data_IF_232633856897
#
_entry.id   IF_232633856897
#
_cell.length_a   1.000
_cell.length_b   1.000
_cell.length_c   1.000
_cell.angle_alpha   90.00
_cell.angle_beta   90.00
_cell.angle_gamma   90.00
#
_symmetry.space_group_name_H-M   'P 1'
#
loop_
_entity.id
_entity.type
_entity.pdbx_description
1 polymer ?
#
# COMPACT_ATOMS: atom_id res chain seq x y z
N UNK A 1 4.57 -19.10 8.78
CA UNK A 1 4.11 -19.69 7.22
C UNK A 1 2.83 -19.20 6.69
N UNK A 2 3.18 -18.06 4.91
CA UNK A 2 2.21 -17.57 4.55
C UNK A 2 1.84 -18.65 3.69
N UNK A 3 0.05 -18.88 4.02
CA UNK A 3 -0.33 -20.01 3.03
C UNK A 3 -0.55 -19.92 1.83
N UNK A 4 -0.42 -18.85 1.04
CA UNK A 4 -0.04 -18.77 -0.30
C UNK A 4 0.75 -18.14 -0.98
N UNK A 5 0.98 -18.40 -2.11
CA UNK A 5 2.55 -18.16 -2.86
C UNK A 5 1.95 -16.76 -3.76
N UNK A 6 2.29 -15.66 -3.65
CA UNK A 6 1.81 -14.20 -4.49
C UNK A 6 2.23 -15.05 -5.74
N UNK A 7 0.85 -14.49 -7.32
CA UNK A 7 1.03 -15.17 -7.91
C UNK A 7 1.54 -13.82 -8.42
N UNK A 8 1.97 -14.16 -9.76
CA UNK A 8 3.11 -13.18 -10.73
C UNK A 8 2.46 -11.59 -11.06
N UNK A 9 2.50 -11.27 -9.64
CA UNK A 9 2.01 -9.61 -10.10
C UNK A 9 3.31 -9.52 -10.08
N UNK A 10 3.74 -8.32 -10.90
CA UNK A 10 5.23 -7.66 -11.05
C UNK A 10 5.30 -7.02 -9.62
N UNK A 11 6.42 -7.07 -8.87
CA UNK A 11 6.27 -6.17 -7.57
C UNK A 11 5.42 -4.99 -8.04
N UNK A 12 4.64 -3.87 -7.39
CA UNK A 12 4.62 -2.51 -7.68
C UNK A 12 5.15 -1.68 -7.87
N UNK A 13 6.35 -1.68 -6.88
CA UNK A 13 7.96 -1.22 -7.35
C UNK A 13 8.16 -1.38 -8.83
N UNK A 14 7.87 -1.57 -9.53
CA UNK A 14 8.49 -1.75 -10.79
C UNK A 14 8.04 -1.02 -11.80
N UNK A 15 6.59 -0.34 -10.90
CA UNK A 15 6.27 1.03 -12.33
C UNK A 15 5.68 2.57 -11.17
N UNK A 16 5.89 2.05 -10.29
CA UNK A 16 6.28 3.41 -9.28
C UNK A 16 8.11 3.49 -9.92
N UNK A 17 8.04 4.22 -11.04
CA UNK A 17 9.07 5.22 -11.49
C UNK A 17 9.27 6.31 -10.49
N UNK A 18 10.44 6.96 -10.94
CA UNK A 18 10.95 8.23 -9.70
C UNK A 18 9.81 9.33 -9.47
N UNK A 19 8.77 9.05 -9.07
CA UNK A 19 7.19 9.80 -8.81
C UNK A 19 7.46 9.30 -7.60
N UNK A 20 7.44 7.77 -7.22
CA UNK A 20 6.92 7.29 -5.75
C UNK A 20 8.25 6.78 -5.66
N UNK A 21 9.66 6.64 -5.98
CA UNK A 21 11.02 6.97 -5.74
C UNK A 21 11.18 8.90 -4.91
N UNK A 22 10.47 9.03 -3.94
CA UNK A 22 10.61 10.48 -3.76
C UNK A 22 11.99 10.99 -3.08
N UNK A 23 13.13 11.02 -3.87
CA UNK A 23 13.81 11.82 -3.11
C UNK A 23 15.10 11.49 -2.40
N UNK A 24 15.22 10.22 -1.64
CA UNK A 24 15.85 9.85 -0.78
C UNK A 24 17.24 8.53 -1.33
N UNK A 25 18.08 8.77 -2.09
CA UNK A 25 19.43 7.98 -1.93
C UNK A 25 19.51 7.18 -1.33
N UNK A 26 19.65 6.14 -1.04
CA UNK A 26 19.17 4.86 -0.22
C UNK A 26 20.52 5.19 0.81
N UNK A 27 21.27 5.82 0.92
CA UNK A 27 21.85 6.22 1.70
C UNK A 27 21.67 7.40 3.14
N UNK A 28 20.89 7.70 2.90
CA UNK A 28 20.31 8.82 3.97
C UNK A 28 18.87 8.59 4.58
N UNK A 29 18.10 6.89 4.44
CA UNK A 29 16.95 7.12 4.97
C UNK A 29 17.22 6.85 6.66
N UNK A 30 16.52 7.55 7.76
CA UNK A 30 16.82 7.05 8.98
C UNK A 30 16.51 6.01 8.91
N UNK A 31 17.01 4.80 10.12
CA UNK A 31 16.59 3.74 10.14
C UNK A 31 15.61 4.40 11.94
N UNK A 32 14.45 3.41 11.86
CA UNK A 32 13.48 3.76 13.04
C UNK A 32 13.99 3.17 14.07
N UNK A 33 14.65 3.14 15.39
CA UNK A 33 15.15 2.04 16.32
C UNK A 33 13.98 1.66 17.24
N UNK A 34 12.90 2.24 17.90
CA UNK A 34 11.94 2.31 18.38
C UNK A 34 10.58 2.47 17.70
N UNK A 35 10.22 1.51 17.24
CA UNK A 35 8.62 1.01 16.66
C UNK A 35 8.14 -0.05 16.84
N UNK A 36 6.66 0.09 17.13
CA UNK A 36 6.09 -1.37 17.27
C UNK A 36 5.38 -2.05 16.36
N UNK A 37 5.31 -3.21 16.30
CA UNK A 37 4.95 -3.90 14.97
C UNK A 37 3.38 -4.79 15.73
N UNK A 38 2.34 -4.18 15.11
CA UNK A 38 0.80 -4.81 15.43
C UNK A 38 0.43 -6.28 14.30
N UNK A 39 0.70 -7.31 14.89
CA UNK A 39 0.82 -8.03 13.45
C UNK A 39 -1.19 -8.11 12.87
N UNK A 40 -0.80 -8.15 11.52
CA UNK A 40 -2.20 -8.42 10.98
C UNK A 40 -2.62 -9.72 10.97
N UNK A 41 -3.72 -10.47 9.86
CA UNK A 41 -4.47 -11.40 10.04
C UNK A 41 -3.72 -11.79 8.63
N UNK A 42 -3.50 -13.19 8.19
CA UNK A 42 -3.17 -13.61 7.26
C UNK A 42 -4.25 -14.12 6.12
N UNK A 43 -5.45 -13.00 6.30
CA UNK A 43 -6.77 -13.80 5.44
C UNK A 43 -6.74 -13.08 4.27
N UNK A 44 -5.42 -13.19 3.48
CA UNK A 44 -5.47 -11.87 2.48
C UNK A 44 -5.94 -10.49 2.53
N UNK A 45 -5.93 -10.25 3.11
CA UNK A 45 -6.35 -8.56 3.50
C UNK A 45 -5.12 -8.12 4.59
N UNK A 46 -4.05 -8.82 4.74
CA UNK A 46 -3.15 -8.07 5.68
C UNK A 46 -2.99 -6.78 5.91
N UNK A 47 -2.84 -6.02 4.34
CA UNK A 47 -2.57 -4.60 3.75
C UNK A 47 -3.93 -4.12 4.36
N UNK A 48 -5.00 -4.06 3.71
CA UNK A 48 -5.90 -3.74 4.63
C UNK A 48 -6.43 -3.11 6.01
N UNK A 49 -6.07 -4.39 6.67
CA UNK A 49 -5.97 -4.31 8.44
C UNK A 49 -4.62 -3.47 8.28
N UNK A 50 -3.80 -3.55 8.18
CA UNK A 50 -2.56 -2.15 8.59
C UNK A 50 -3.16 -1.27 8.49
N UNK A 51 -3.81 -0.95 7.01
CA UNK A 51 -4.00 0.93 6.70
C UNK A 51 -5.20 1.36 7.82
N UNK A 52 -6.13 0.05 7.91
CA UNK A 52 -7.00 0.53 8.94
C UNK A 52 -7.07 0.65 10.14
N UNK A 53 -5.79 0.15 10.58
CA UNK A 53 -5.49 0.28 12.10
C UNK A 53 -4.82 2.24 11.97
N UNK A 54 -4.08 1.87 11.29
CA UNK A 54 -3.78 3.31 10.96
C UNK A 54 -4.67 4.59 10.97
N UNK A 55 -5.92 4.46 10.64
CA UNK A 55 -6.52 5.85 10.59
C UNK A 55 -6.84 5.90 11.92
N UNK A 56 -6.90 5.28 13.23
CA UNK A 56 -7.44 5.81 14.76
C UNK A 56 -9.12 5.02 14.54
N UNK A 57 -9.62 4.79 13.35
CA UNK A 57 -11.19 4.71 13.04
C UNK A 57 -10.98 2.76 13.41
N UNK A 58 -12.07 2.19 13.97
CA UNK A 58 -12.28 0.71 14.10
C UNK A 58 -12.85 0.51 12.94
N UNK A 59 -12.61 0.78 11.18
CA UNK A 59 -13.09 0.43 10.43
C UNK A 59 -12.23 -1.18 10.16
N UNK A 60 -13.01 -2.41 9.99
CA UNK A 60 -12.61 -3.42 10.09
C UNK A 60 -11.81 -3.39 8.24
N UNK A 61 -10.67 -4.53 8.44
CA UNK A 61 -9.68 -3.92 6.98
C UNK A 61 -11.04 -4.59 5.80
N UNK A 62 -11.88 -5.83 5.97
CA UNK A 62 -12.35 -5.87 4.53
C UNK A 62 -13.38 -4.77 3.97
N UNK A 63 -13.67 -3.82 5.15
CA UNK A 63 -14.77 -2.69 4.77
C UNK A 63 -13.73 -1.65 4.05
N UNK A 64 -12.54 -1.58 4.64
CA UNK A 64 -11.99 -0.43 3.53
C UNK A 64 -11.51 -0.75 2.28
N UNK A 65 -10.99 -2.36 2.49
CA UNK A 65 -10.86 -2.52 0.81
C UNK A 65 -11.94 -2.64 0.28
N UNK A 66 -13.11 -2.75 0.15
CA UNK A 66 -14.35 -2.59 -0.26
C UNK A 66 -14.46 -0.65 -1.07
N UNK A 67 -14.06 -0.22 -0.14
CA UNK A 67 -14.19 1.70 -0.27
C UNK A 67 -13.01 1.74 -1.12
N UNK A 68 -12.08 1.05 -0.99
CA UNK A 68 -10.37 1.41 -2.10
C UNK A 68 -11.01 0.91 -3.16
N UNK A 69 -11.36 -0.10 -3.58
CA UNK A 69 -12.12 -0.91 -4.77
C UNK A 69 -13.01 0.19 -5.49
N UNK A 70 -14.20 0.36 -4.77
CA UNK A 70 -15.16 1.36 -5.15
C UNK A 70 -14.45 2.81 -5.79
N UNK A 71 -13.89 3.14 -4.46
CA UNK A 71 -13.07 4.79 -4.93
C UNK A 71 -11.92 4.56 -6.38
N UNK A 72 -11.20 3.47 -6.82
CA UNK A 72 -10.90 2.65 -7.85
C UNK A 72 -11.71 2.86 -9.33
N UNK A 73 -13.09 1.90 -8.89
CA UNK A 73 -13.58 1.68 -9.87
C UNK A 73 -14.35 3.03 -10.77
N UNK A 74 -14.23 3.89 -9.58
CA UNK A 74 -14.94 5.33 -9.74
C UNK A 74 -14.08 6.10 -10.48
N UNK A 75 -12.79 5.91 -10.50
CA UNK A 75 -11.57 6.82 -10.53
C UNK A 75 -10.79 6.55 -11.41
N UNK A 76 -11.34 6.39 -12.51
CA UNK A 76 -10.15 5.56 -13.63
C UNK A 76 -9.00 6.52 -13.74
N UNK A 77 -9.58 7.88 -14.24
CA UNK A 77 -8.43 9.02 -14.53
C UNK A 77 -7.73 9.73 -13.97
N UNK A 78 -8.36 9.27 -12.71
CA UNK A 78 -7.11 9.59 -11.39
C UNK A 78 -5.35 9.22 -11.74
N UNK A 79 -5.09 10.55 -11.20
CA UNK A 79 -3.70 10.63 -11.33
C UNK A 79 -2.95 10.37 -10.02
N UNK A 80 -1.20 9.40 -10.32
CA UNK A 80 -1.31 8.98 -9.52
C UNK A 80 0.61 8.76 -9.81
N UNK A 81 1.11 10.28 -9.25
CA UNK A 81 2.66 10.15 -10.00
C UNK A 81 2.26 11.11 -11.59
N UNK A 82 2.80 10.39 -12.42
CA UNK A 82 2.83 10.81 -13.94
C UNK A 82 2.17 10.00 -14.61
N UNK A 83 1.03 8.89 -13.83
CA UNK A 83 0.42 8.21 -14.37
C UNK A 83 -1.28 8.63 -13.98
N UNK A 84 -2.21 7.76 -14.73
CA UNK A 84 -3.14 7.64 -14.85
C UNK A 84 -3.57 6.21 -13.59
N UNK A 85 -4.41 6.15 -12.75
CA UNK A 85 -4.48 4.73 -12.48
C UNK A 85 -5.15 3.40 -13.29
N UNK A 86 -6.42 4.22 -14.67
CA UNK A 86 -6.01 3.16 -15.66
C UNK A 86 -4.74 2.16 -16.46
N UNK A 87 -4.21 3.48 -16.75
CA UNK A 87 -2.59 2.78 -17.18
C UNK A 87 -1.91 1.97 -16.20
N UNK A 88 -1.72 2.91 -15.29
CA UNK A 88 -1.00 1.68 -14.18
C UNK A 88 -1.64 0.36 -13.80
N UNK A 89 -2.98 -0.05 -13.89
CA UNK A 89 -3.76 -0.87 -13.37
C UNK A 89 -3.98 -1.82 -14.61
N UNK A 90 -3.92 -0.98 -16.18
CA UNK A 90 -3.51 -1.88 -17.64
C UNK A 90 -2.05 -2.34 -17.77
N UNK A 91 -0.63 -1.89 -17.66
CA UNK A 91 0.25 -2.06 -17.07
C UNK A 91 0.50 -3.01 -16.25
N UNK A 92 -0.14 -3.02 -15.09
CA UNK A 92 0.28 -4.07 -14.42
C UNK A 92 -0.42 -5.66 -14.06
N UNK A 93 -1.63 -5.44 -14.40
CA UNK A 93 -2.64 -6.61 -14.68
C UNK A 93 -3.23 -7.29 -16.33
N UNK A 94 -2.76 -6.19 -17.02
CA UNK A 94 -3.45 -6.48 -18.29
C UNK A 94 -4.65 -6.16 -18.80
N UNK A 95 -5.11 -5.80 -17.63
CA UNK A 95 -6.68 -5.78 -17.53
C UNK A 95 -7.06 -4.43 -17.53
N UNK A 96 -8.51 -4.16 -16.69
CA UNK A 96 -9.14 -2.84 -17.02
C UNK A 96 -9.85 -2.70 -15.62
N UNK A 97 -9.59 -1.43 -15.33
CA UNK A 97 -10.44 -0.88 -13.60
C UNK A 97 -11.26 -1.28 -13.28
N UNK A 98 -12.68 -1.96 -14.10
CA UNK A 98 -13.96 -2.60 -13.48
C UNK A 98 -13.20 -3.32 -13.23
N UNK A 99 -12.42 -4.56 -13.96
CA UNK A 99 -12.32 -6.12 -13.36
C UNK A 99 -11.28 -6.08 -12.25
N UNK A 100 -10.38 -5.33 -12.88
CA UNK A 100 -9.58 -5.23 -11.44
C UNK A 100 -10.35 -4.82 -9.86
N UNK A 101 -10.73 -3.93 -9.99
CA UNK A 101 -11.34 -3.37 -8.54
C UNK A 101 -12.67 -4.73 -8.08
N UNK A 102 -13.11 -5.01 -9.08
CA UNK A 102 -14.43 -6.48 -8.35
C UNK A 102 -13.26 -7.53 -7.95
N UNK A 103 -11.69 -7.87 -8.67
CA UNK A 103 -11.56 -8.93 -8.00
C UNK A 103 -10.57 -8.83 -6.78
N UNK A 104 -10.18 -7.36 -7.40
CA UNK A 104 -9.26 -6.66 -5.89
C UNK A 104 -10.02 -7.01 -4.60
N UNK A 105 -11.64 -6.04 -4.56
CA UNK A 105 -12.66 -6.33 -3.45
C UNK A 105 -12.79 -7.92 -2.61
N UNK A 106 -12.24 -9.03 -3.16
CA UNK A 106 -12.72 -10.06 -2.99
C UNK A 106 -11.42 -10.68 -1.94
N UNK A 107 -10.19 -11.62 -2.46
CA UNK A 107 -9.53 -11.88 -1.24
C UNK A 107 -7.94 -11.74 -1.73
N UNK A 108 -7.51 -11.33 -2.87
CA UNK A 108 -6.51 -10.79 -3.56
C UNK A 108 -5.71 -9.77 -2.64
N UNK A 109 -4.65 -9.64 -3.20
CA UNK A 109 -2.92 -9.27 -2.20
C UNK A 109 -3.24 -7.72 -2.88
N UNK A 110 -3.33 -6.92 -1.95
CA UNK A 110 -2.86 -5.75 -2.50
C UNK A 110 -1.39 -4.80 -2.16
N UNK A 111 -1.08 -4.09 -2.60
CA UNK A 111 -0.10 -3.33 -3.01
C UNK A 111 0.18 -2.37 -2.84
N UNK A 112 0.57 -1.28 -3.94
CA UNK A 112 1.20 0.13 -3.91
C UNK A 112 -0.31 0.78 -4.93
N UNK A 113 -0.69 0.15 -5.97
CA UNK A 113 -2.35 0.52 -6.24
C UNK A 113 -2.98 1.10 -5.25
N UNK A 114 -3.71 0.47 -4.54
CA UNK A 114 -4.45 -0.20 -3.31
C UNK A 114 -3.97 1.59 -2.62
N UNK A 115 -2.27 1.44 -1.67
CA UNK A 115 -1.72 2.15 -0.92
C UNK A 115 -2.13 3.86 -1.53
N UNK A 116 -1.68 3.98 -3.14
CA UNK A 116 -1.86 5.39 -3.55
C UNK A 116 -3.68 5.80 -3.58
N UNK A 117 -4.08 4.80 -3.90
CA UNK A 117 -5.47 5.08 -3.78
C UNK A 117 -6.06 5.47 -2.58
N UNK A 118 -6.02 4.83 -1.41
CA UNK A 118 -6.13 4.70 -0.31
C UNK A 118 -5.42 6.38 0.28
N UNK A 119 -4.42 6.55 -0.24
CA UNK A 119 -4.16 7.94 -0.07
C UNK A 119 -4.79 9.39 -0.43
N UNK A 120 -5.09 9.01 -1.52
CA UNK A 120 -6.29 9.88 -2.15
C UNK A 120 -7.48 9.96 -1.62
N UNK A 121 -8.14 8.96 -1.57
CA UNK A 121 -9.40 8.70 -0.79
C UNK A 121 -9.52 9.12 0.64
N UNK A 122 -9.01 8.77 1.40
CA UNK A 122 -8.38 9.58 3.01
C UNK A 122 -7.85 11.05 2.85
N UNK A 123 -7.05 11.37 1.98
CA UNK A 123 -6.27 12.49 2.60
C UNK A 123 -5.00 12.01 3.71
N UNK A 124 -4.54 10.88 3.43
CA UNK A 124 -3.42 10.81 4.50
C UNK A 124 -2.38 10.05 3.76
N UNK A 125 -1.01 10.29 4.28
CA UNK A 125 0.44 9.76 3.43
C UNK A 125 0.54 8.26 3.93
N UNK A 126 1.02 7.71 3.44
CA UNK A 126 0.89 5.99 3.81
C UNK A 126 2.77 5.54 3.31
N UNK A 127 3.37 5.20 4.44
CA UNK A 127 4.75 4.69 4.62
C UNK A 127 5.45 3.45 4.71
N UNK A 128 6.17 2.67 3.68
CA UNK A 128 6.10 1.50 3.81
C UNK A 128 7.47 1.24 4.26
N UNK A 129 7.66 0.46 5.13
CA UNK A 129 8.69 0.00 5.70
C UNK A 129 9.35 -1.45 5.72
N UNK A 130 10.53 -1.55 5.51
CA UNK A 130 11.56 -2.99 5.75
C UNK A 130 12.03 -2.62 7.18
N UNK A 131 12.21 -4.56 7.53
CA UNK A 131 13.00 -5.00 8.24
C UNK A 131 14.40 -4.60 8.12
N UNK A 132 14.60 -3.64 8.74
CA UNK A 132 16.57 -4.04 8.06
C UNK A 132 17.79 -4.27 9.67
N UNK A 133 19.33 -4.31 9.46
CA UNK A 133 19.87 -3.97 10.78
C UNK A 133 19.35 -3.14 11.59
N UNK A 134 19.10 -3.26 12.38
CA UNK A 134 19.41 -2.16 13.82
C UNK A 134 17.84 -1.48 13.86
N UNK A 135 16.70 -1.60 13.05
CA UNK A 135 15.66 -1.00 13.00
C UNK A 135 14.67 -1.59 11.59
N UNK A 136 14.11 0.02 11.28
CA UNK A 136 13.34 -0.30 10.43
C UNK A 136 13.71 0.60 9.17
N UNK A 137 13.49 0.13 7.70
CA UNK A 137 13.85 1.25 7.32
C UNK A 137 12.93 1.69 6.51
N UNK A 138 12.30 2.64 5.98
CA UNK A 138 11.03 3.08 5.00
C UNK A 138 11.95 2.74 3.49
N UNK A 139 11.20 2.57 2.73
CA UNK A 139 11.45 1.68 1.82
C UNK A 139 10.12 1.92 0.11
N UNK A 140 9.26 2.89 0.61
CA UNK A 140 8.96 3.73 0.18
C UNK A 140 7.90 4.29 1.07
N UNK A 141 7.08 5.85 -0.07
CA UNK A 141 6.44 6.53 0.46
C UNK A 141 5.07 7.16 -0.56
N UNK A 142 3.76 6.92 -0.33
CA UNK A 142 2.50 7.56 -0.99
C UNK A 142 2.32 8.88 -0.16
N UNK A 143 2.54 9.52 -0.38
CA UNK A 143 2.41 10.80 -0.43
C UNK A 143 0.86 11.74 -0.47
N UNK A 144 0.49 12.46 0.58
CA UNK A 144 -0.81 13.47 0.53
C UNK A 144 -0.44 15.00 0.57
N UNK A 145 -0.01 15.83 -0.35
CA UNK A 145 0.71 16.98 0.21
C UNK A 145 0.18 17.92 1.37
N UNK A 146 -0.81 17.72 1.63
CA UNK A 146 -1.65 18.64 2.67
C UNK A 146 -1.58 17.69 4.10
N UNK A 147 -0.93 16.71 3.99
CA UNK A 147 -1.64 15.45 4.84
C UNK A 147 -0.54 15.74 6.29
N UNK A 148 -1.09 15.73 7.27
CA UNK A 148 -0.51 15.53 8.96
C UNK A 148 -0.30 14.78 9.42
N UNK A 149 -1.40 13.51 8.62
CA UNK A 149 -0.91 12.42 9.36
C UNK A 149 -0.21 10.99 7.61
N UNK A 150 0.56 10.55 8.50
CA UNK A 150 1.07 8.87 7.82
C UNK A 150 0.69 7.82 8.89
N UNK A 151 0.18 6.91 7.61
CA UNK A 151 -0.12 5.50 8.29
C UNK A 151 1.52 5.07 7.91
N UNK A 152 2.00 4.49 8.93
CA UNK A 152 3.20 3.59 8.47
C UNK A 152 2.63 1.71 8.68
N UNK A 153 3.22 0.93 7.59
CA UNK A 153 3.49 -0.39 7.04
C UNK A 153 4.96 -1.04 7.05
N UNK A 154 4.59 -2.18 7.47
CA UNK A 154 5.72 -3.03 7.91
C UNK A 154 5.40 -4.03 6.66
N UNK A 155 6.35 -4.50 5.48
CA UNK A 155 6.51 -5.24 4.29
C UNK A 155 7.24 -6.55 5.03
N UNK A 156 6.97 -7.77 5.19
CA UNK A 156 7.57 -8.79 5.46
C UNK A 156 7.39 -9.95 4.31
N UNK A 157 8.64 -10.54 4.59
CA UNK A 157 8.77 -11.53 3.26
C UNK A 157 8.59 -11.88 1.99
N UNK A 158 8.31 -10.31 1.74
CA UNK A 158 7.74 -10.09 0.44
C UNK A 158 6.15 -10.55 -0.22
N UNK A 159 5.26 -10.44 1.04
CA UNK A 159 4.50 -11.15 1.04
C UNK A 159 3.21 -11.03 2.20
N UNK A 160 3.51 -10.34 2.99
CA UNK A 160 2.84 -9.71 4.19
C UNK A 160 2.71 -8.36 4.75
N UNK A 161 1.94 -7.74 5.18
CA UNK A 161 2.32 -6.41 5.81
C UNK A 161 1.39 -6.36 7.48
N UNK A 162 2.12 -5.85 8.16
CA UNK A 162 1.80 -5.68 9.40
C UNK A 162 1.67 -4.10 9.83
N UNK A 163 0.82 -3.68 10.65
CA UNK A 163 1.31 -2.37 11.17
C UNK A 163 2.45 -2.15 11.76
N UNK A 164 2.55 -0.61 11.55
CA UNK A 164 4.28 -0.07 12.26
C UNK A 164 3.56 1.51 13.00
N UNK A 165 3.87 0.87 14.29
CA UNK A 165 3.78 2.61 15.10
C UNK A 165 4.98 2.73 15.32
N UNK A 166 5.10 3.93 14.99
CA UNK A 166 6.20 4.89 14.87
C UNK A 166 6.37 5.99 16.38
#
# INVERSE_FOLDING_TARGET
>A
HFSKPRERHKDAWSMLGKAGRSGLAEEDVPVVKNARVVPQPGDGSCLFHALSYGLSGRSQGQSLRKEICDFIAKNPDLEIGDNALRDWISYDTGGNVQTYARSMAGSNWGGGIEMAAFTKLKGVSVHVYEKCNGGYRRISAFESPNSKKSISVLYRGRAHYDALVL
#
